data_IF_481760219171
#
_entry.id   IF_481760219171
#
_cell.length_a   1.000
_cell.length_b   1.000
_cell.length_c   1.000
_cell.angle_alpha   90.00
_cell.angle_beta   90.00
_cell.angle_gamma   90.00
#
_symmetry.space_group_name_H-M   'P 1'
#
loop_
_entity.id
_entity.type
_entity.pdbx_description
1 polymer ?
#
# COMPACT_ATOMS: atom_id res chain seq x y z
N UNK A 1 3.25 5.86 1.59
CA UNK A 1 3.74 5.39 2.88
C UNK A 1 4.33 4.23 2.87
N UNK A 2 5.26 4.47 4.02
CA UNK A 2 6.28 2.79 4.72
C UNK A 2 5.35 2.73 6.52
N UNK A 3 5.11 1.20 6.34
CA UNK A 3 4.81 1.25 7.72
C UNK A 3 4.82 -0.50 8.10
N UNK A 4 5.29 -0.40 9.68
CA UNK A 4 5.22 -1.66 10.04
C UNK A 4 3.84 -2.22 10.94
N UNK A 5 3.18 -1.30 10.72
CA UNK A 5 1.44 -0.82 11.67
C UNK A 5 0.33 -2.11 11.40
N UNK A 6 0.73 -3.05 11.21
CA UNK A 6 -0.17 -4.40 10.64
C UNK A 6 -0.54 -4.89 12.02
N UNK A 7 -1.84 -5.78 11.69
CA UNK A 7 -2.65 -6.82 12.74
C UNK A 7 -1.95 -7.80 12.58
N UNK A 8 -1.90 -8.00 11.12
CA UNK A 8 -1.33 -9.74 10.87
C UNK A 8 0.19 -9.86 10.59
N UNK A 9 0.93 -10.84 11.10
CA UNK A 9 2.28 -10.98 11.33
C UNK A 9 3.32 -10.89 9.88
N UNK A 10 2.24 -12.02 8.86
CA UNK A 10 3.16 -11.76 7.59
C UNK A 10 3.02 -9.95 6.91
N UNK A 11 2.00 -9.44 7.33
CA UNK A 11 2.50 -8.06 6.80
C UNK A 11 3.13 -6.95 8.08
N UNK A 12 3.26 -7.14 8.88
CA UNK A 12 4.54 -6.86 9.53
C UNK A 12 6.03 -7.22 8.92
N UNK A 13 6.14 -8.27 8.61
CA UNK A 13 6.87 -8.97 8.14
C UNK A 13 7.40 -8.46 6.87
N UNK A 14 6.76 -8.15 5.83
CA UNK A 14 6.40 -7.44 4.71
C UNK A 14 6.85 -6.08 4.97
N UNK A 15 6.23 -5.60 5.75
CA UNK A 15 6.45 -3.98 5.94
C UNK A 15 8.17 -4.05 6.25
N UNK A 16 8.28 -5.11 7.53
CA UNK A 16 9.71 -4.78 8.02
C UNK A 16 11.01 -5.08 7.07
N UNK A 17 10.58 -5.84 6.10
CA UNK A 17 11.22 -6.54 4.81
C UNK A 17 11.83 -5.07 3.92
N UNK A 18 10.29 -4.62 3.67
CA UNK A 18 10.26 -3.30 2.41
C UNK A 18 10.84 -2.39 3.51
N UNK A 19 10.76 -2.20 4.69
CA UNK A 19 11.91 -0.69 5.48
C UNK A 19 13.15 -1.42 5.44
N UNK A 20 14.02 -2.53 5.47
CA UNK A 20 15.32 -2.75 5.18
C UNK A 20 15.46 -2.54 3.56
N UNK A 21 14.80 -3.12 2.78
CA UNK A 21 14.61 -2.74 1.08
C UNK A 21 15.21 -1.09 1.05
N UNK A 22 14.20 -0.72 1.08
CA UNK A 22 14.21 1.02 1.13
C UNK A 22 15.70 1.94 1.58
N UNK A 23 16.26 1.35 2.99
CA UNK A 23 17.23 2.08 3.92
C UNK A 23 18.27 1.09 2.99
N UNK A 24 18.41 0.35 2.57
CA UNK A 24 19.70 -0.57 1.22
C UNK A 24 19.02 -0.65 -0.05
N UNK A 25 18.52 0.65 -0.67
CA UNK A 25 18.18 0.50 -2.03
C UNK A 25 19.47 0.59 -2.78
N UNK A 26 20.18 1.00 -2.87
CA UNK A 26 21.64 1.19 -3.67
C UNK A 26 22.13 0.10 -3.51
N UNK A 27 22.37 -0.31 -2.62
CA UNK A 27 22.94 -2.24 -2.84
C UNK A 27 21.90 -3.47 -3.61
N UNK A 28 20.47 -3.25 -3.74
CA UNK A 28 19.40 -4.00 -4.75
C UNK A 28 19.37 -3.35 -5.65
N UNK A 29 19.55 -2.01 -6.17
CA UNK A 29 18.76 -1.21 -6.96
C UNK A 29 19.84 -0.56 -8.17
N UNK A 30 21.27 -0.28 -7.46
CA UNK A 30 22.57 0.47 -8.19
C UNK A 30 21.85 -0.27 -9.94
N UNK A 31 22.55 0.46 -10.50
CA UNK A 31 23.40 0.55 -11.77
C UNK A 31 24.52 1.05 -11.64
N UNK A 32 25.53 0.72 -12.80
CA UNK A 32 26.97 1.23 -13.10
C UNK A 32 27.62 1.82 -11.87
N UNK A 33 27.25 1.08 -10.10
CA UNK A 33 27.27 1.99 -9.19
C UNK A 33 27.48 3.07 -8.72
N UNK A 34 26.19 3.48 -9.38
CA UNK A 34 24.89 4.76 -8.88
C UNK A 34 24.84 4.68 -7.65
N UNK A 35 24.31 5.37 -7.31
CA UNK A 35 23.65 6.05 -5.70
C UNK A 35 22.19 5.89 -5.86
N UNK A 36 21.37 4.88 -5.50
CA UNK A 36 19.78 5.48 -5.30
C UNK A 36 18.87 5.71 -4.34
N UNK A 37 18.88 7.24 -4.80
CA UNK A 37 18.41 7.93 -3.95
C UNK A 37 16.55 7.66 -3.96
N UNK A 38 15.73 6.98 -2.77
CA UNK A 38 14.19 6.85 -3.08
C UNK A 38 13.56 8.39 -2.58
N UNK A 39 14.42 9.11 -1.65
CA UNK A 39 13.49 10.63 -1.28
C UNK A 39 13.05 9.66 0.22
N UNK A 40 13.59 9.06 0.68
CA UNK A 40 13.20 8.49 2.04
C UNK A 40 12.90 9.31 3.14
N UNK A 41 11.93 9.19 3.85
CA UNK A 41 11.72 10.26 4.98
C UNK A 41 11.36 9.45 6.12
N UNK A 42 12.37 9.13 6.74
CA UNK A 42 11.64 8.49 7.97
C UNK A 42 11.50 9.47 9.49
N UNK A 43 9.67 10.03 9.35
CA UNK A 43 9.22 10.55 10.08
C UNK A 43 8.05 9.95 11.15
N UNK A 44 8.40 9.06 10.73
CA UNK A 44 7.22 7.71 11.85
C UNK A 44 5.81 7.83 10.89
N UNK A 45 5.29 7.06 11.59
CA UNK A 45 3.79 6.95 11.72
C UNK A 45 2.69 7.02 12.65
N UNK A 46 1.92 7.76 12.77
CA UNK A 46 1.07 8.03 14.40
C UNK A 46 -0.47 7.62 13.78
N UNK A 47 -0.84 6.62 14.80
CA UNK A 47 -2.39 5.85 14.48
C UNK A 47 -2.98 6.27 15.76
N UNK A 48 -4.22 7.28 15.66
CA UNK A 48 -4.94 7.71 16.81
C UNK A 48 -6.12 7.01 16.57
N UNK A 49 -6.41 6.84 17.92
CA UNK A 49 -8.23 5.96 18.25
C UNK A 49 -8.57 6.36 19.51
N UNK A 50 -9.88 6.74 19.21
CA UNK A 50 -11.26 6.61 20.03
C UNK A 50 -11.17 5.72 21.56
N UNK A 51 -11.95 5.84 22.17
CA UNK A 51 -11.79 4.95 23.22
C UNK A 51 -11.88 3.20 22.72
N UNK A 52 -13.12 3.26 21.72
CA UNK A 52 -13.55 1.98 21.04
C UNK A 52 -12.14 1.35 20.51
N UNK A 53 -11.36 2.38 20.04
CA UNK A 53 -10.33 1.41 18.78
C UNK A 53 -8.93 1.14 19.80
N UNK A 54 -8.60 1.81 21.17
CA UNK A 54 -7.44 1.42 21.99
C UNK A 54 -7.01 0.50 22.57
N UNK A 55 -8.21 -0.64 22.56
CA UNK A 55 -7.81 -2.13 22.99
C UNK A 55 -7.14 -2.73 21.30
N UNK A 56 -7.61 -2.37 20.25
CA UNK A 56 -6.92 -3.25 19.01
C UNK A 56 -5.75 -2.16 18.82
N UNK A 57 -4.99 -1.12 19.16
CA UNK A 57 -3.72 -0.40 18.91
C UNK A 57 -2.99 -1.31 20.12
N UNK A 58 -3.62 -1.44 21.00
CA UNK A 58 -2.68 -2.05 22.09
C UNK A 58 -2.41 -3.69 21.80
N UNK A 59 -3.80 -4.39 20.95
CA UNK A 59 -3.15 -5.99 21.00
C UNK A 59 -2.21 -6.01 19.62
N UNK A 60 -2.40 -5.19 18.83
CA UNK A 60 -1.77 -4.67 17.48
C UNK A 60 -0.49 -4.62 17.90
N UNK A 61 0.53 -3.36 18.95
CA UNK A 61 1.13 -2.83 18.72
C UNK A 61 2.21 -4.34 19.51
N UNK A 62 1.54 -5.29 20.52
CA UNK A 62 2.39 -6.28 21.28
C UNK A 62 3.15 -7.15 19.90
N UNK A 63 1.91 -7.50 19.10
CA UNK A 63 2.53 -8.26 18.48
C UNK A 63 3.29 -8.02 17.05
N UNK A 64 3.39 -6.81 16.74
CA UNK A 64 4.29 -5.46 15.67
C UNK A 64 5.80 -5.46 16.36
N UNK A 65 5.55 -5.34 17.78
CA UNK A 65 6.67 -5.34 18.74
C UNK A 65 7.78 -7.05 19.22
N UNK A 66 6.96 -7.69 18.98
CA UNK A 66 7.56 -9.27 18.85
C UNK A 66 8.26 -9.65 17.72
N UNK A 67 7.78 -8.95 16.14
CA UNK A 67 7.76 -8.96 15.20
C UNK A 67 9.26 -8.30 14.71
N UNK A 68 9.44 -7.33 16.10
CA UNK A 68 11.00 -6.79 15.63
C UNK A 68 10.42 -4.94 15.62
N UNK A 69 9.28 -4.50 15.08
CA UNK A 69 8.90 -3.52 15.23
C UNK A 69 8.87 -2.33 16.29
N UNK A 70 9.78 -1.17 15.98
CA UNK A 70 9.60 -0.23 16.91
C UNK A 70 8.53 0.97 16.60
N UNK A 71 7.48 0.41 17.50
CA UNK A 71 6.21 1.35 17.74
C UNK A 71 6.12 1.34 19.14
N UNK A 72 5.51 2.30 19.58
CA UNK A 72 5.44 3.18 21.33
C UNK A 72 4.14 3.48 21.51
N UNK A 73 3.46 3.12 22.46
CA UNK A 73 1.91 3.24 22.87
C UNK A 73 2.28 5.03 23.54
N UNK A 74 1.41 5.57 23.54
CA UNK A 74 1.43 7.17 23.76
C UNK A 74 -0.44 7.19 24.20
N UNK A 75 -0.41 7.46 25.74
CA UNK A 75 -1.60 8.39 26.39
C UNK A 75 -1.30 9.54 25.81
N UNK A 76 -2.64 10.38 26.00
CA UNK A 76 -3.14 11.80 25.70
C UNK A 76 -1.94 12.86 26.16
N UNK A 77 -1.67 12.62 27.40
CA UNK A 77 -0.95 13.83 27.84
C UNK A 77 0.71 13.76 27.21
N UNK A 78 1.07 12.17 26.92
CA UNK A 78 2.24 11.88 26.04
C UNK A 78 2.33 12.16 24.65
N UNK A 79 1.08 12.09 24.44
CA UNK A 79 0.62 12.50 22.34
C UNK A 79 0.50 14.18 23.02
N UNK A 80 0.48 14.89 24.01
CA UNK A 80 0.45 16.70 23.91
C UNK A 80 1.73 16.73 24.04
N UNK A 81 2.41 15.99 24.44
CA UNK A 81 3.86 16.71 24.84
C UNK A 81 5.06 16.01 23.49
N UNK A 82 4.76 14.90 22.88
CA UNK A 82 5.13 14.59 21.95
C UNK A 82 5.42 15.59 20.93
N UNK A 83 3.86 16.23 20.42
CA UNK A 83 3.17 16.57 19.41
C UNK A 83 2.54 17.78 19.95
N UNK A 84 2.96 18.50 20.26
CA UNK A 84 2.44 20.15 20.84
C UNK A 84 1.23 20.41 20.29
N UNK A 85 1.10 20.20 18.69
CA UNK A 85 0.34 21.04 17.58
C UNK A 85 -0.60 20.15 17.39
N UNK A 86 -0.75 18.81 18.40
CA UNK A 86 -2.18 17.66 18.47
C UNK A 86 -3.14 18.11 19.05
N UNK A 87 -4.34 18.77 18.75
CA UNK A 87 -5.68 18.42 19.55
C UNK A 87 -6.02 16.83 20.01
N UNK A 88 -6.20 16.44 21.13
CA UNK A 88 -5.53 15.05 21.81
C UNK A 88 -7.73 14.90 22.26
N UNK A 89 -8.19 15.88 22.11
CA UNK A 89 -9.74 15.66 22.17
C UNK A 89 -10.35 14.24 21.11
N UNK A 90 -11.65 13.54 22.33
CA UNK A 90 -11.79 12.06 21.39
C UNK A 90 -10.86 11.13 21.66
N UNK A 91 -9.41 11.52 21.78
CA UNK A 91 -8.58 10.44 21.75
C UNK A 91 -8.05 10.01 23.23
N UNK A 92 -7.93 8.63 22.81
CA UNK A 92 -7.83 7.86 24.27
C UNK A 92 -6.16 7.13 23.76
N UNK A 93 -5.91 6.96 22.84
CA UNK A 93 -4.46 6.16 22.81
C UNK A 93 -4.14 6.61 21.41
N UNK A 94 -2.48 6.93 21.51
CA UNK A 94 -1.72 6.55 19.83
C UNK A 94 -1.10 6.12 19.88
N UNK A 95 -1.08 5.36 18.71
CA UNK A 95 0.46 4.41 18.61
C UNK A 95 1.44 4.80 17.43
N UNK A 96 2.77 5.53 17.70
CA UNK A 96 3.63 5.62 17.02
C UNK A 96 4.57 4.88 16.68
N UNK A 97 4.92 4.89 15.38
CA UNK A 97 6.24 4.01 14.78
C UNK A 97 7.22 4.93 14.30
N UNK A 98 8.33 5.20 15.74
CA UNK A 98 9.19 6.04 15.34
C UNK A 98 10.70 5.84 14.81
N UNK A 99 10.40 4.57 14.30
CA UNK A 99 11.55 3.91 13.22
C UNK A 99 10.86 3.07 12.33
N UNK A 100 12.23 3.00 11.26
CA UNK A 100 11.30 2.14 9.87
C UNK A 100 10.17 2.50 9.39
N UNK A 101 9.72 4.04 9.76
CA UNK A 101 8.14 4.25 8.97
C UNK A 101 8.29 5.80 8.68
N UNK A 102 7.23 6.13 7.88
CA UNK A 102 7.54 7.40 6.75
C UNK A 102 7.12 7.08 5.22
N UNK A 103 7.70 7.86 4.95
CA UNK A 103 7.53 7.91 3.11
C UNK A 103 8.50 7.97 2.00
N UNK A 104 8.09 7.56 1.14
CA UNK A 104 9.21 7.89 -0.13
C UNK A 104 8.68 8.43 -0.97
N UNK A 105 9.38 8.39 -2.36
CA UNK A 105 9.08 8.90 -3.75
C UNK A 105 8.70 8.24 -4.87
N UNK A 106 6.82 7.83 -4.78
CA UNK A 106 6.94 6.55 -5.60
C UNK A 106 7.60 6.50 -6.98
N UNK A 107 7.35 7.81 -7.60
CA UNK A 107 8.12 7.44 -8.89
C UNK A 107 9.71 7.86 -9.02
N UNK A 108 10.41 8.08 -8.10
CA UNK A 108 12.15 7.34 -8.16
C UNK A 108 12.19 6.08 -7.75
N UNK A 109 11.29 5.41 -7.06
CA UNK A 109 10.87 3.80 -6.51
C UNK A 109 10.81 3.18 -7.58
N UNK A 110 10.00 3.52 -8.78
CA UNK A 110 9.43 2.55 -9.50
C UNK A 110 10.28 3.00 -10.91
N UNK A 111 10.96 4.25 -10.89
CA UNK A 111 12.23 4.28 -11.60
C UNK A 111 13.61 3.57 -11.47
N UNK A 112 13.63 3.71 -10.42
CA UNK A 112 15.36 2.30 -10.18
C UNK A 112 14.68 0.89 -9.98
N UNK A 113 13.62 0.66 -9.48
CA UNK A 113 13.38 -1.00 -10.24
C UNK A 113 13.17 -0.94 -11.88
N UNK A 114 12.66 -0.31 -12.25
CA UNK A 114 12.46 -0.21 -14.24
C UNK A 114 14.01 -0.26 -14.74
N UNK A 115 15.19 0.60 -13.90
CA UNK A 115 16.43 0.78 -14.66
C UNK A 115 16.72 -0.68 -13.85
N UNK A 116 17.16 -0.70 -13.23
CA UNK A 116 17.56 -2.21 -12.80
C UNK A 116 17.41 -3.47 -13.57
N UNK A 117 16.14 -3.29 -13.68
CA UNK A 117 15.40 -4.85 -13.95
C UNK A 117 15.96 -4.33 -16.02
N UNK A 118 15.56 -3.60 -16.09
CA UNK A 118 16.58 -3.66 -17.49
C UNK A 118 17.90 -3.78 -17.82
N UNK A 119 18.81 -3.23 -16.34
CA UNK A 119 20.47 -3.67 -16.76
C UNK A 119 20.39 -5.29 -16.60
N UNK A 120 19.52 -5.76 -16.10
CA UNK A 120 19.18 -7.57 -15.79
C UNK A 120 18.91 -8.38 -17.07
N UNK A 121 17.89 -6.95 -18.37
CA UNK A 121 17.67 -7.86 -19.24
C UNK A 121 16.46 -7.71 -19.41
N UNK A 122 15.92 -7.55 -18.56
CA UNK A 122 14.50 -7.55 -18.54
C UNK A 122 13.56 -6.56 -19.97
N UNK A 123 12.84 -6.75 -20.76
CA UNK A 123 12.00 -6.20 -21.58
C UNK A 123 11.04 -6.03 -21.26
N UNK A 124 10.66 -4.63 -21.60
CA UNK A 124 9.20 -3.82 -21.03
C UNK A 124 8.52 -3.64 -22.18
N UNK A 125 7.38 -3.91 -22.87
CA UNK A 125 6.51 -4.15 -23.64
C UNK A 125 5.59 -2.83 -23.63
N UNK A 126 4.73 -1.80 -24.66
CA UNK A 126 3.87 -1.78 -24.13
C UNK A 126 2.74 -2.27 -24.76
N UNK A 127 1.81 -2.54 -24.64
CA UNK A 127 0.20 -3.18 -24.78
C UNK A 127 -0.42 -3.53 -23.81
N UNK A 128 -1.74 -3.53 -24.24
CA UNK A 128 -2.82 -4.39 -23.24
C UNK A 128 -2.59 -5.87 -23.56
N UNK A 129 -2.98 -6.77 -22.42
CA UNK A 129 -3.11 -7.90 -23.02
C UNK A 129 -4.54 -8.37 -22.99
N UNK A 130 -5.02 -8.86 -24.16
CA UNK A 130 -6.42 -8.96 -24.54
C UNK A 130 -6.94 -10.43 -24.75
N UNK A 131 -6.05 -11.58 -24.54
CA UNK A 131 -5.65 -12.88 -24.31
C UNK A 131 -5.30 -13.13 -23.76
N UNK A 132 -5.39 -14.76 -22.77
CA UNK A 132 -4.23 -15.55 -22.31
C UNK A 132 -4.40 -17.08 -23.33
N UNK A 133 -3.69 -17.28 -23.40
CA UNK A 133 -4.13 -18.50 -24.34
C UNK A 133 -3.21 -19.86 -23.43
N UNK A 134 -4.47 -20.71 -23.44
CA UNK A 134 -3.85 -22.01 -22.42
C UNK A 134 -3.77 -23.03 -22.92
N UNK A 135 -2.81 -24.01 -22.88
CA UNK A 135 -3.02 -25.22 -22.86
C UNK A 135 -3.44 -26.43 -21.75
N UNK A 136 -3.97 -26.89 -21.82
CA UNK A 136 -4.61 -28.24 -20.72
C UNK A 136 -4.59 -27.10 -19.03
N UNK A 137 -3.40 -27.11 -18.54
CA UNK A 137 -3.18 -26.60 -17.16
C UNK A 137 -2.16 -25.45 -17.17
N UNK A 138 -2.07 -25.39 -18.26
CA UNK A 138 -0.77 -24.19 -18.46
C UNK A 138 -0.95 -23.25 -19.46
N UNK A 139 -0.62 -21.79 -18.47
CA UNK A 139 -0.17 -20.79 -19.77
C UNK A 139 0.78 -20.88 -20.90
N UNK A 140 0.27 -20.45 -21.99
CA UNK A 140 1.16 -20.55 -23.25
C UNK A 140 2.00 -19.21 -23.87
N UNK A 141 0.79 -18.26 -23.46
CA UNK A 141 1.25 -16.92 -24.34
C UNK A 141 0.08 -16.17 -23.80
N UNK A 142 0.48 -14.87 -23.73
CA UNK A 142 -0.39 -13.98 -23.46
C UNK A 142 -0.45 -13.54 -25.31
N UNK A 143 -2.13 -12.38 -25.84
CA UNK A 143 -1.82 -11.52 -27.25
C UNK A 143 -2.18 -10.15 -26.84
N UNK A 144 -1.29 -9.29 -26.94
CA UNK A 144 -1.56 -8.11 -26.97
C UNK A 144 -2.18 -7.07 -27.80
N UNK A 145 -3.11 -6.05 -27.89
CA UNK A 145 -4.10 -5.35 -28.38
C UNK A 145 -3.51 -5.28 -29.76
N UNK A 146 -2.23 -5.26 -30.13
CA UNK A 146 -1.51 -5.09 -31.24
C UNK A 146 -1.61 -6.54 -32.00
N UNK A 147 -1.77 -7.23 -31.29
CA UNK A 147 -2.32 -8.99 -32.25
C UNK A 147 -0.84 -9.51 -31.52
N UNK A 148 0.24 -8.64 -31.18
CA UNK A 148 1.55 -9.60 -30.92
C UNK A 148 1.43 -10.80 -29.78
N UNK A 149 1.80 -11.67 -29.89
CA UNK A 149 2.09 -13.57 -29.30
C UNK A 149 2.90 -13.31 -28.39
N UNK A 150 3.06 -13.28 -27.20
CA UNK A 150 4.34 -13.58 -26.57
C UNK A 150 4.16 -14.26 -25.72
N UNK A 151 5.16 -15.43 -25.91
CA UNK A 151 4.94 -16.79 -25.66
C UNK A 151 5.70 -16.94 -23.87
N UNK A 152 5.04 -17.50 -22.59
CA UNK A 152 5.71 -17.66 -21.91
C UNK A 152 6.17 -19.17 -20.83
N UNK A 153 6.85 -18.94 -20.06
CA UNK A 153 7.04 -20.31 -19.03
C UNK A 153 5.85 -20.11 -17.78
N UNK A 154 6.31 -18.75 -17.51
CA UNK A 154 5.29 -18.23 -15.84
C UNK A 154 4.38 -17.11 -16.74
N UNK A 155 3.47 -16.88 -16.18
CA UNK A 155 2.91 -15.88 -16.20
C UNK A 155 2.22 -15.31 -14.97
N UNK A 156 2.87 -14.22 -14.17
CA UNK A 156 2.54 -13.20 -13.01
C UNK A 156 1.35 -11.76 -13.47
N UNK A 157 0.20 -12.63 -12.90
CA UNK A 157 -0.75 -11.24 -12.80
C UNK A 157 -0.26 -10.33 -12.13
N UNK A 158 0.65 -8.96 -12.48
CA UNK A 158 0.61 -7.93 -11.26
C UNK A 158 -0.44 -7.06 -11.71
N UNK A 159 -1.26 -6.83 -12.56
CA UNK A 159 -2.19 -5.66 -12.91
C UNK A 159 -2.82 -4.90 -12.47
N UNK A 160 -1.69 -4.56 -10.93
CA UNK A 160 -2.74 -3.86 -10.08
C UNK A 160 -4.07 -3.65 -10.02
N UNK A 161 -5.05 -2.26 -10.35
CA UNK A 161 -6.56 -2.36 -10.42
C UNK A 161 -7.11 -3.29 -11.06
N UNK A 162 -6.58 -3.67 -12.70
CA UNK A 162 -7.32 -4.35 -14.11
C UNK A 162 -6.77 -6.09 -13.66
N UNK A 163 -6.23 -6.28 -12.03
CA UNK A 163 -5.73 -7.66 -12.10
C UNK A 163 -7.54 -8.60 -12.19
N UNK A 164 -8.77 -8.06 -11.85
CA UNK A 164 -9.89 -8.53 -12.19
C UNK A 164 -9.76 -8.68 -13.34
N UNK A 165 -9.77 -7.72 -14.14
CA UNK A 165 -9.96 -7.90 -15.50
C UNK A 165 -9.40 -8.96 -16.05
N UNK A 166 -7.85 -8.65 -15.97
CA UNK A 166 -6.67 -9.91 -16.41
C UNK A 166 -6.54 -11.08 -16.23
N UNK A 167 -7.72 -11.46 -14.80
CA UNK A 167 -7.60 -12.96 -14.36
C UNK A 167 -8.48 -13.38 -14.99
N UNK A 168 -10.06 -12.94 -15.42
CA UNK A 168 -11.21 -13.29 -16.37
C UNK A 168 -10.72 -13.84 -17.99
N UNK A 169 -9.58 -13.11 -18.13
CA UNK A 169 -9.08 -13.66 -19.66
C UNK A 169 -8.77 -14.83 -19.53
N UNK A 170 -7.90 -15.49 -18.01
CA UNK A 170 -7.88 -16.51 -17.86
C UNK A 170 -9.32 -17.89 -17.21
N UNK A 171 -10.51 -17.07 -17.31
CA UNK A 171 -11.47 -17.55 -16.97
C UNK A 171 -11.30 -17.92 -15.37
N UNK A 172 -10.51 -17.14 -14.80
CA UNK A 172 -10.08 -16.94 -13.35
C UNK A 172 -11.07 -15.95 -12.27
N UNK A 173 -11.63 -16.38 -11.27
CA UNK A 173 -12.49 -15.08 -10.64
C UNK A 173 -11.37 -14.95 -9.51
N UNK A 174 -11.35 -13.66 -9.26
CA UNK A 174 -10.16 -12.74 -8.31
C UNK A 174 -11.15 -11.33 -8.24
N UNK A 175 -11.37 -11.27 -6.46
CA UNK A 175 -12.14 -10.26 -6.02
C UNK A 175 -11.18 -8.66 -5.94
N UNK A 176 -10.79 -8.70 -7.27
CA UNK A 176 -10.01 -7.24 -6.98
C UNK A 176 -10.71 -6.40 -8.26
N UNK A 177 -11.05 -5.70 -7.74
CA UNK A 177 -11.77 -4.33 -8.63
C UNK A 177 -11.15 -2.66 -8.34
N UNK A 178 -11.24 -2.27 -9.16
CA UNK A 178 -10.96 -0.40 -9.03
C UNK A 178 -12.06 0.31 -8.09
N UNK A 179 -10.84 0.70 -7.30
CA UNK A 179 -11.79 2.48 -6.42
C UNK A 179 -10.85 3.12 -6.69
N UNK A 180 -11.73 4.47 -6.83
CA UNK A 180 -10.79 5.84 -6.80
C UNK A 180 -10.35 6.08 -5.79
N UNK A 181 -9.33 6.52 -5.59
CA UNK A 181 -8.53 7.64 -4.12
C UNK A 181 -7.99 8.41 -4.30
N UNK A 182 -8.69 9.88 -3.85
CA UNK A 182 -7.97 11.13 -4.72
C UNK A 182 -7.00 11.49 -2.89
N UNK A 183 -6.15 12.08 -4.02
CA UNK A 183 -5.16 12.82 -2.45
C UNK A 183 -5.31 14.31 -2.64
N UNK A 184 -5.68 14.68 -1.95
CA UNK A 184 -5.37 16.46 -1.96
C UNK A 184 -4.21 16.76 -1.09
N UNK A 185 -3.51 17.80 -2.34
CA UNK A 185 -2.15 18.81 -1.34
C UNK A 185 -2.45 20.15 -0.91
N UNK A 186 -1.93 20.42 0.15
CA UNK A 186 -2.28 21.52 1.38
C UNK A 186 -0.68 22.40 1.25
N UNK A 187 -1.31 23.86 1.39
CA UNK A 187 -0.58 24.62 1.74
C UNK A 187 -1.15 24.86 2.78
N UNK A 188 -0.13 25.20 3.80
CA UNK A 188 -0.41 26.00 5.32
C UNK A 188 0.39 27.00 5.89
N UNK A 189 0.25 28.17 6.00
CA UNK A 189 0.94 29.45 6.36
C UNK A 189 1.87 28.86 7.90
N UNK A 190 1.56 28.22 9.01
CA UNK A 190 1.77 27.63 10.00
C UNK A 190 3.24 26.45 9.77
N UNK A 191 4.05 26.61 10.66
CA UNK A 191 5.06 25.58 10.55
C UNK A 191 4.86 24.45 11.55
N UNK A 192 4.85 23.15 11.58
CA UNK A 192 4.38 22.53 12.92
C UNK A 192 6.40 22.12 13.27
N UNK A 193 5.88 22.01 14.74
CA UNK A 193 7.57 21.60 14.98
C UNK A 193 6.86 20.76 16.43
N UNK A 194 7.45 19.14 16.28
CA UNK A 194 8.22 18.94 15.28
C UNK A 194 7.59 18.91 14.28
N UNK A 195 8.28 18.57 13.15
CA UNK A 195 7.46 18.21 11.44
C UNK A 195 6.32 16.94 11.90
N UNK A 196 5.46 16.65 11.02
CA UNK A 196 4.19 16.06 11.15
C UNK A 196 5.00 14.63 10.53
N UNK A 197 4.87 13.50 11.19
CA UNK A 197 4.54 11.93 10.65
C UNK A 197 3.67 12.24 9.35
N UNK A 198 3.19 10.83 9.28
CA UNK A 198 2.07 10.26 8.85
C UNK A 198 1.27 10.29 9.73
N UNK A 199 0.02 11.20 10.24
CA UNK A 199 -1.00 10.90 10.74
C UNK A 199 -1.85 10.27 10.06
N UNK A 200 -2.60 9.22 10.86
CA UNK A 200 -4.06 8.29 11.19
C UNK A 200 -5.01 9.00 11.85
N UNK A 201 -6.14 10.10 11.84
CA UNK A 201 -6.88 9.80 12.80
C UNK A 201 -8.15 9.23 12.94
N UNK A 202 -8.31 8.87 13.93
CA UNK A 202 -9.65 8.21 14.59
C UNK A 202 -10.57 8.40 13.38
N UNK A 203 -10.82 9.24 12.75
CA UNK A 203 -11.92 9.30 11.62
C UNK A 203 -11.43 8.69 10.34
N UNK A 204 -10.44 8.38 10.03
CA UNK A 204 -9.96 7.30 9.22
C UNK A 204 -9.01 8.38 8.12
N UNK A 205 -9.39 9.55 8.38
CA UNK A 205 -8.41 11.05 7.26
C UNK A 205 -6.96 10.87 7.84
N UNK A 206 -6.34 10.80 6.19
CA UNK A 206 -4.39 10.73 6.91
C UNK A 206 -4.04 12.26 6.22
N UNK A 207 -2.63 12.55 7.08
CA UNK A 207 -2.13 13.43 6.73
C UNK A 207 -0.57 13.74 7.18
N UNK A 208 0.14 14.06 5.91
CA UNK A 208 1.64 13.93 6.16
C UNK A 208 2.32 15.07 5.36
N UNK A 209 3.49 15.27 5.66
CA UNK A 209 4.25 16.67 5.34
C UNK A 209 4.60 15.75 3.88
N UNK A 210 4.72 16.71 2.96
CA UNK A 210 5.08 16.83 1.44
C UNK A 210 5.78 18.15 0.76
N UNK A 211 6.94 17.76 0.50
CA UNK A 211 8.11 19.23 0.56
C UNK A 211 7.97 19.99 1.33
N UNK A 212 7.44 21.25 0.98
CA UNK A 212 6.96 22.64 1.80
C UNK A 212 5.57 22.51 2.39
N UNK A 213 4.72 21.59 2.03
CA UNK A 213 3.50 21.56 2.27
C UNK A 213 3.08 20.28 2.89
N UNK A 214 2.00 19.85 2.83
CA UNK A 214 1.21 18.28 3.02
C UNK A 214 0.52 18.14 2.14
N UNK A 215 -0.16 16.71 2.41
CA UNK A 215 -0.91 15.64 1.45
C UNK A 215 -1.91 14.79 2.46
N UNK A 216 -3.06 14.92 1.97
CA UNK A 216 -4.18 14.41 2.80
C UNK A 216 -4.96 13.41 2.08
N UNK A 217 -5.98 12.44 2.60
CA UNK A 217 -6.45 11.65 1.63
C UNK A 217 -7.67 10.90 2.90
N UNK A 218 -8.54 10.48 2.39
CA UNK A 218 -9.65 9.35 2.89
C UNK A 218 -10.24 8.62 2.31
N UNK A 219 -10.52 6.96 2.90
CA UNK A 219 -11.12 6.05 2.02
C UNK A 219 -12.41 6.41 1.79
N UNK A 220 -13.44 6.73 1.12
CA UNK A 220 -14.60 7.24 1.04
C UNK A 220 -15.57 6.08 2.07
N UNK A 221 -16.67 6.18 2.54
CA UNK A 221 -17.39 5.71 2.93
C UNK A 221 -18.18 4.72 2.21
N UNK A 222 -18.35 3.50 2.60
CA UNK A 222 -18.56 2.59 1.03
C UNK A 222 -19.83 2.87 0.25
N UNK A 223 -20.96 3.75 0.89
CA UNK A 223 -22.49 4.02 0.04
C UNK A 223 -21.77 5.12 -1.13
N UNK A 224 -20.52 6.03 -0.40
CA UNK A 224 -19.84 6.79 -1.80
C UNK A 224 -18.14 6.54 -2.43
N UNK A 225 -18.12 4.89 -2.24
CA UNK A 225 -17.29 4.53 -2.72
C UNK A 225 -17.56 3.22 -3.75
N UNK A 226 -18.46 3.58 -4.94
CA UNK A 226 -18.65 2.59 -6.42
C UNK A 226 -17.28 1.74 -6.59
N UNK A 227 -17.44 1.24 -7.61
CA UNK A 227 -16.40 0.32 -8.53
C UNK A 227 -16.01 1.69 -9.49
N UNK A 228 -15.13 1.85 -9.77
CA UNK A 228 -15.08 3.43 -11.32
C UNK A 228 -13.82 2.63 -12.12
N UNK A 229 -14.10 2.80 -13.29
CA UNK A 229 -12.90 2.62 -14.18
C UNK A 229 -13.09 3.87 -15.20
N UNK A 230 -14.29 4.61 -14.85
CA UNK A 230 -14.37 5.72 -16.29
C UNK A 230 -14.45 7.35 -15.47
N UNK A 231 -14.51 6.97 -14.36
CA UNK A 231 -14.33 8.58 -13.36
C UNK A 231 -13.44 8.55 -12.54
N UNK A 232 -12.14 9.51 -12.81
CA UNK A 232 -11.14 10.50 -12.57
C UNK A 232 -11.21 11.83 -11.67
N UNK A 233 -12.80 12.03 -11.72
CA UNK A 233 -12.32 13.51 -11.71
C UNK A 233 -12.32 13.48 -9.97
N UNK A 234 -11.93 14.67 -9.93
CA UNK A 234 -11.60 15.30 -7.69
C UNK A 234 -12.98 15.61 -7.51
N UNK A 235 -13.29 14.86 -6.49
CA UNK A 235 -14.75 15.25 -5.82
C UNK A 235 -13.92 16.10 -4.49
N UNK A 236 -13.95 17.67 -4.22
CA UNK A 236 -13.76 18.28 -3.61
C UNK A 236 -14.59 18.33 -2.27
N UNK A 237 -16.05 17.82 -2.81
CA UNK A 237 -16.91 17.78 -1.53
C UNK A 237 -16.41 16.87 -0.65
N UNK A 238 -16.11 15.82 -1.05
CA UNK A 238 -14.49 14.97 0.27
C UNK A 238 -14.68 15.48 1.18
N UNK A 239 -12.83 16.20 0.69
CA UNK A 239 -12.41 17.94 1.01
C UNK A 239 -13.17 18.36 1.53
N UNK A 240 -14.24 18.89 1.48
CA UNK A 240 -15.08 19.87 2.56
C UNK A 240 -15.66 19.69 3.38
N UNK A 241 -16.22 18.14 3.39
CA UNK A 241 -17.43 17.83 4.26
C UNK A 241 -16.76 16.93 5.02
N UNK A 242 -15.51 16.23 4.47
CA UNK A 242 -14.99 15.10 5.86
C UNK A 242 -13.87 15.24 5.72
N UNK A 243 -12.80 15.86 4.84
CA UNK A 243 -11.14 15.73 5.36
C UNK A 243 -10.75 17.30 5.89
N UNK A 244 -10.96 17.94 5.84
CA UNK A 244 -10.85 19.53 6.09
C UNK A 244 -11.39 19.32 7.77
N UNK A 245 -12.96 19.32 7.96
CA UNK A 245 -13.08 19.29 9.15
C UNK A 245 -11.98 18.42 10.20
N UNK A 246 -12.21 17.36 9.47
CA UNK A 246 -10.83 16.12 10.82
C UNK A 246 -9.88 17.00 10.51
N UNK A 247 -8.72 17.29 9.82
CA UNK A 247 -7.51 17.90 10.23
C UNK A 247 -7.64 19.20 10.53
N UNK A 248 -8.64 20.38 10.77
CA UNK A 248 -8.47 21.07 11.26
C UNK A 248 -8.96 21.21 12.64
N UNK A 249 -9.70 20.21 12.91
CA UNK A 249 -9.79 19.39 14.49
C UNK A 249 -8.76 19.04 15.44
N UNK A 250 -8.17 18.16 14.26
CA UNK A 250 -6.96 17.72 14.82
C UNK A 250 -5.80 18.04 14.95
N UNK A 251 -6.11 19.46 14.28
CA UNK A 251 -4.38 19.97 14.13
C UNK A 251 -4.42 21.53 13.58
N UNK A 252 -5.25 22.74 14.72
CA UNK A 252 -5.72 23.90 14.68
C UNK A 252 -5.24 24.57 13.73
N UNK A 253 -3.97 24.53 13.24
CA UNK A 253 -2.99 24.95 12.38
C UNK A 253 -3.94 25.13 11.39
N UNK A 254 -4.47 23.79 10.86
CA UNK A 254 -4.69 23.57 9.33
C UNK A 254 -6.84 24.36 9.52
N UNK A 255 -7.34 25.13 10.10
CA UNK A 255 -8.04 25.89 10.35
C UNK A 255 -8.08 26.48 9.22
N UNK A 256 -7.31 27.32 8.31
CA UNK A 256 -6.54 28.08 7.18
C UNK A 256 -6.13 27.66 6.83
N UNK A 257 -5.68 25.76 6.01
CA UNK A 257 -5.20 25.26 4.67
C UNK A 257 -5.42 26.14 3.56
N UNK A 258 -5.24 25.49 2.63
CA UNK A 258 -5.19 25.90 1.31
C UNK A 258 -5.19 25.08 0.27
N UNK A 259 -6.14 24.16 -0.32
CA UNK A 259 -5.71 22.91 -1.01
C UNK A 259 -5.06 23.93 -2.25
N UNK A 260 -4.07 23.41 -2.73
CA UNK A 260 -2.94 23.69 -4.10
C UNK A 260 -3.23 22.91 -5.28
N UNK A 261 -3.28 21.44 -4.74
CA UNK A 261 -3.90 20.41 -5.97
C UNK A 261 -4.53 19.33 -5.63
N UNK A 262 -5.02 18.53 -6.19
CA UNK A 262 -5.58 17.31 -5.74
C UNK A 262 -5.23 16.28 -7.32
N UNK A 263 -5.50 15.13 -7.36
CA UNK A 263 -5.43 14.01 -8.19
C UNK A 263 -6.13 12.88 -7.67
N UNK A 264 -6.73 12.33 -8.29
CA UNK A 264 -7.27 10.45 -8.42
C UNK A 264 -6.24 9.69 -8.71
N UNK A 265 -6.47 8.71 -8.85
CA UNK A 265 -5.82 7.01 -8.80
C UNK A 265 -6.94 6.09 -8.67
N UNK A 266 -6.01 4.84 -9.34
CA UNK A 266 -6.48 3.91 -8.96
C UNK A 266 -5.78 3.16 -7.90
N UNK A 267 -6.90 2.18 -6.91
CA UNK A 267 -6.59 1.43 -6.10
C UNK A 267 -7.03 0.11 -6.33
N UNK A 268 -6.39 -0.57 -6.05
CA UNK A 268 -6.49 -2.68 -6.33
C UNK A 268 -7.17 -2.91 -5.67
N UNK A 269 -8.43 -2.62 -5.40
CA UNK A 269 -8.95 -3.04 -4.48
C UNK A 269 -9.93 -4.75 -4.05
N UNK A 270 -9.37 -5.25 -3.01
CA UNK A 270 -9.68 -6.89 -3.04
C UNK A 270 -11.05 -6.99 -2.12
N UNK A 271 -12.11 -7.16 -2.74
CA UNK A 271 -13.17 -6.59 -1.81
C UNK A 271 -13.52 -7.60 -1.05
N UNK A 272 -12.71 -9.30 -0.83
CA UNK A 272 -13.12 -10.27 0.49
C UNK A 272 -12.63 -9.38 1.60
N UNK A 273 -11.52 -8.71 1.46
CA UNK A 273 -10.71 -8.76 3.09
C UNK A 273 -9.55 -7.47 2.69
N UNK A 274 -9.35 -6.84 2.08
CA UNK A 274 -8.23 -6.10 1.62
C UNK A 274 -7.17 -5.86 1.71
N UNK A 275 -6.51 -7.50 1.41
CA UNK A 275 -5.27 -8.45 1.39
C UNK A 275 -4.77 -8.51 0.09
N UNK A 276 -3.69 -8.52 0.12
CA UNK A 276 -2.95 -9.16 -1.36
C UNK A 276 -3.47 -10.30 -1.33
N UNK A 277 -3.40 -11.13 -2.26
CA UNK A 277 -3.74 -12.29 -3.11
C UNK A 277 -2.54 -12.41 -4.16
N UNK A 278 -1.63 -13.51 -3.71
CA UNK A 278 -0.01 -13.68 -3.64
C UNK A 278 0.37 -15.47 -3.63
N UNK A 279 1.21 -15.62 -5.04
CA UNK A 279 1.38 -17.47 -5.10
C UNK A 279 0.75 -17.83 -6.18
N UNK A 280 0.86 -19.14 -6.02
CA UNK A 280 0.47 -19.86 -7.58
C UNK A 280 -0.98 -19.86 -7.37
N UNK A 281 -2.14 -20.13 -9.20
CA UNK A 281 -2.97 -20.32 -8.41
C UNK A 281 -2.82 -22.39 -8.69
N UNK A 282 -4.30 -22.56 -7.78
CA UNK A 282 -4.21 -24.12 -7.67
C UNK A 282 -4.00 -25.32 -8.55
N UNK A 283 -5.10 -24.53 -9.80
CA UNK A 283 -5.19 -25.48 -11.06
C UNK A 283 -4.00 -25.31 -12.21
N UNK A 284 -3.73 -24.19 -12.19
CA UNK A 284 -3.32 -23.78 -13.35
C UNK A 284 -1.17 -22.98 -13.44
N UNK A 285 -0.64 -24.39 -12.85
CA UNK A 285 0.56 -24.46 -12.53
C UNK A 285 1.76 -23.51 -12.66
N UNK A 286 1.56 -22.54 -14.13
CA UNK A 286 2.51 -21.29 -14.18
C UNK A 286 1.64 -20.11 -14.30
N UNK A 287 0.49 -20.12 -13.33
CA UNK A 287 -0.01 -18.72 -13.17
C UNK A 287 0.15 -18.26 -11.77
N UNK A 288 0.10 -17.00 -11.92
CA UNK A 288 0.62 -16.45 -10.53
C UNK A 288 -0.02 -15.29 -10.31
N UNK A 289 -0.07 -15.03 -8.83
CA UNK A 289 -1.12 -13.34 -8.28
C UNK A 289 0.34 -12.71 -7.89
N UNK A 290 0.47 -11.24 -7.87
CA UNK A 290 0.80 -10.21 -6.90
C UNK A 290 -0.04 -9.54 -7.10
N UNK A 291 -1.49 -8.68 -6.25
CA UNK A 291 -2.39 -8.17 -6.55
C UNK A 291 -3.05 -7.59 -5.40
N UNK A 292 -4.09 -6.73 -5.49
CA UNK A 292 -5.27 -6.80 -4.60
C UNK A 292 -4.78 -5.94 -3.12
N UNK A 293 -4.05 -5.56 -3.32
CA UNK A 293 -3.21 -5.26 -1.78
C UNK A 293 -3.90 -3.99 -1.06
N UNK A 294 -4.57 -3.37 -1.95
CA UNK A 294 -5.59 -2.70 -0.92
C UNK A 294 -4.85 -1.12 -0.90
N UNK A 295 -3.86 -0.91 -1.37
CA UNK A 295 -3.33 0.20 -1.15
C UNK A 295 -1.90 0.32 -0.19
N UNK A 296 -1.81 -0.88 -0.02
CA UNK A 296 -0.48 -1.61 0.86
C UNK A 296 0.87 -1.54 -0.32
N UNK A 297 0.70 -2.15 -1.70
CA UNK A 297 1.11 -2.65 -2.85
C UNK A 297 2.36 -2.22 -2.73
N UNK A 298 2.69 -0.81 -2.32
CA UNK A 298 3.79 0.18 -2.73
C UNK A 298 5.33 -0.23 -1.89
N UNK A 299 4.70 -0.59 -0.61
CA UNK A 299 5.65 -0.85 0.53
C UNK A 299 5.88 -2.02 0.43
N UNK A 300 4.77 -3.09 0.17
CA UNK A 300 5.40 -4.52 -0.15
C UNK A 300 5.64 -4.78 -1.02
N UNK A 301 6.21 -4.49 -2.53
CA UNK A 301 6.23 -4.33 -3.51
C UNK A 301 7.86 -5.52 -3.74
N UNK A 302 8.75 -5.24 -2.89
CA UNK A 302 10.14 -5.83 -2.69
C UNK A 302 9.57 -6.94 -2.17
N UNK A 303 9.00 -7.44 -1.09
CA UNK A 303 9.10 -8.58 -0.18
C UNK A 303 8.11 -9.48 -1.41
N UNK A 304 6.78 -9.01 -2.02
CA UNK A 304 6.31 -9.40 -3.17
C UNK A 304 7.40 -10.29 -4.38
N UNK A 305 7.48 -9.41 -4.69
CA UNK A 305 8.43 -9.93 -5.74
C UNK A 305 9.75 -10.78 -5.80
N UNK A 306 10.22 -10.82 -4.57
CA UNK A 306 10.75 -11.57 -3.85
C UNK A 306 10.68 -12.86 -3.41
N UNK A 307 9.20 -13.18 -2.87
CA UNK A 307 8.64 -14.18 -2.16
C UNK A 307 7.81 -15.21 -4.41
N UNK A 308 6.82 -14.30 -5.34
CA UNK A 308 7.31 -14.91 -6.08
C UNK A 308 8.21 -15.33 -7.31
N UNK A 309 9.67 -14.40 -6.88
CA UNK A 309 10.65 -14.91 -7.61
C UNK A 309 11.12 -16.17 -6.91
N UNK A 310 11.14 -16.53 -5.48
CA UNK A 310 11.10 -18.04 -4.72
C UNK A 310 10.47 -19.14 -4.97
N UNK A 311 8.99 -18.68 -5.54
CA UNK A 311 8.31 -19.81 -5.56
C UNK A 311 8.30 -20.17 -7.24
N UNK A 312 8.80 -19.41 -8.23
CA UNK A 312 9.49 -19.89 -9.42
C UNK A 312 10.38 -20.73 -9.54
N UNK A 313 11.86 -20.25 -8.78
CA UNK A 313 12.95 -20.81 -8.94
C UNK A 313 13.00 -21.90 -7.83
N UNK A 314 12.63 -21.96 -6.98
CA UNK A 314 12.84 -22.95 -6.06
C UNK A 314 10.88 -23.96 -5.54
N UNK A 315 9.82 -23.12 -5.85
CA UNK A 315 9.04 -24.36 -5.85
C UNK A 315 8.29 -23.76 -4.35
N UNK A 316 9.17 -22.64 -3.25
CA UNK A 316 8.20 -23.13 -1.84
C UNK A 316 8.91 -21.58 -1.69
N UNK A 317 8.15 -21.00 -0.70
CA UNK A 317 9.04 -19.89 -0.07
C UNK A 317 10.37 -19.96 0.90
N UNK A 318 10.95 -19.22 0.98
CA UNK A 318 12.32 -18.94 1.93
C UNK A 318 12.65 -17.68 2.32
N UNK A 319 11.91 -16.76 2.19
CA UNK A 319 12.19 -15.44 3.14
C UNK A 319 11.23 -15.11 4.26
N UNK A 320 9.80 -15.24 3.60
CA UNK A 320 9.03 -15.06 4.17
C UNK A 320 7.68 -15.72 3.35
N UNK A 321 7.30 -16.70 4.49
CA UNK A 321 5.63 -17.92 4.10
C UNK A 321 4.58 -16.84 3.89
N UNK A 322 3.90 -17.40 2.65
CA UNK A 322 3.17 -15.95 2.43
C UNK A 322 2.07 -17.19 1.93
N UNK A 323 1.70 -18.39 2.03
CA UNK A 323 1.12 -19.74 2.02
C UNK A 323 -0.84 -18.98 2.53
N UNK A 324 -0.83 -18.49 3.92
CA UNK A 324 -2.19 -17.88 4.05
C UNK A 324 -2.52 -16.96 3.15
N UNK A 325 -1.87 -16.41 1.98
CA UNK A 325 -2.58 -15.10 0.99
C UNK A 325 -2.74 -15.85 -0.23
N UNK A 326 -2.82 -16.79 -0.32
CA UNK A 326 -2.82 -17.68 -1.85
C UNK A 326 -4.20 -17.66 -2.30
N UNK A 327 -4.42 -17.90 -3.75
CA UNK A 327 -5.91 -17.86 -4.24
C UNK A 327 -6.77 -19.15 -3.74
N UNK A 328 -6.33 -19.54 -3.40
CA UNK A 328 -7.04 -20.75 -2.18
C UNK A 328 -8.33 -20.33 -0.90
N UNK A 329 -7.86 -19.50 -0.93
CA UNK A 329 -8.27 -18.82 0.54
C UNK A 329 -9.68 -17.74 -0.41
N UNK A 330 -9.26 -17.32 -1.25
CA UNK A 330 -10.22 -16.61 -1.91
C UNK A 330 -11.55 -17.69 -2.53
N UNK A 331 -11.16 -18.44 -2.83
CA UNK A 331 -12.00 -19.57 -3.59
C UNK A 331 -12.89 -20.44 -2.40
N UNK A 332 -12.07 -20.30 -0.84
CA UNK A 332 -12.92 -21.02 0.31
C UNK A 332 -13.74 -19.49 0.93
N UNK A 333 -13.56 -18.41 0.34
CA UNK A 333 -14.16 -17.40 1.24
C UNK A 333 -13.49 -16.93 2.43
N UNK A 334 -12.71 -17.63 2.52
CA UNK A 334 -11.12 -17.23 4.32
C UNK A 334 -10.79 -16.00 3.93
N UNK A 335 -11.49 -15.18 5.14
CA UNK A 335 -10.82 -13.48 4.86
C UNK A 335 -9.84 -13.56 5.52
N UNK A 336 -8.62 -12.99 5.23
CA UNK A 336 -7.36 -12.44 6.28
C UNK A 336 -7.98 -10.84 6.58
N UNK A 337 -8.25 -10.58 7.52
CA UNK A 337 -8.68 -8.87 7.86
C UNK A 337 -7.86 -8.28 8.44
N UNK A 338 -7.56 -7.46 8.72
CA UNK A 338 -6.46 -6.56 8.87
C UNK A 338 -7.37 -5.93 9.68
N UNK A 339 -7.18 -5.45 11.24
CA UNK A 339 -8.13 -4.94 12.32
C UNK A 339 -7.42 -2.90 12.06
N UNK A 340 -6.98 -2.69 11.35
CA UNK A 340 -6.58 -1.21 11.18
C UNK A 340 -6.03 -1.34 10.04
N UNK A 341 -7.34 -0.93 8.79
CA UNK A 341 -7.09 -0.49 7.33
C UNK A 341 -7.60 0.86 7.69
N UNK A 342 -6.64 1.60 6.97
CA UNK A 342 -7.40 3.05 6.29
C UNK A 342 -7.52 2.99 5.16
#
# INVERSE_FOLDING_TARGET
>A
GVRQQFSIRENIEIGLYGVDFVKNASQYLSVDNETVDLGWRELGYLFLASAEGQRILSENQQLQSQCGAKIEILNPENLKIKFPWLNIDGIALGSFGYEGEGWLDPSLFLNAFRAKARALGATFLHGEVTEIVKYKQKISSVILDSGVQVGCSFLVNAAGAWAGAVAELAKIRLPVVPKKRIIYGLDCREKLNPKLPLVIDASGVFIRSEGTGFVCGVSPPAHLDPNSWDDMEVDYSLFDEIIWPAIAHRIPAFEAVKVTNAWAGWYDYNTLDQNGVIGPHGEIDNFFFANGFSGHGLQQSPAIGRAIMELITFGEYRTIDLSRFSHERIIRGLALTERNVV
#
